data_IF_974354468480
#
_entry.id   IF_974354468480
#
_cell.length_a   1.000
_cell.length_b   1.000
_cell.length_c   1.000
_cell.angle_alpha   90.00
_cell.angle_beta   90.00
_cell.angle_gamma   90.00
#
_symmetry.space_group_name_H-M   'P 1'
#
loop_
_entity.id
_entity.type
_entity.pdbx_description
1 polymer ?
#
# COMPACT_ATOMS: atom_id res chain seq x y z
N UNK A 1 11.66 14.55 3.91
CA UNK A 1 10.95 13.56 3.63
C UNK A 1 10.12 13.54 4.04
N UNK A 2 8.19 13.27 3.62
CA UNK A 2 7.16 12.99 4.29
C UNK A 2 7.10 11.48 4.90
N UNK A 3 6.87 11.51 6.32
CA UNK A 3 6.42 10.48 7.34
C UNK A 3 5.53 8.89 6.08
N UNK A 4 5.56 7.88 5.82
CA UNK A 4 4.96 6.81 5.04
C UNK A 4 4.25 6.54 5.90
N UNK A 5 3.22 5.69 5.78
CA UNK A 5 1.82 4.92 6.27
C UNK A 5 2.53 3.85 6.90
N UNK A 6 3.48 3.13 6.53
CA UNK A 6 4.60 1.99 6.73
C UNK A 6 5.49 2.38 8.14
N UNK A 7 6.20 3.47 8.12
CA UNK A 7 7.07 4.19 9.15
C UNK A 7 6.13 4.10 10.24
N UNK A 8 5.09 4.22 10.26
CA UNK A 8 3.98 4.73 11.05
C UNK A 8 2.92 3.65 12.19
N UNK A 9 2.15 2.95 10.77
CA UNK A 9 0.93 1.92 11.64
C UNK A 9 0.54 1.45 10.46
N UNK A 10 0.14 -0.33 10.96
CA UNK A 10 -0.41 -0.95 9.73
C UNK A 10 -1.41 -1.74 10.68
N UNK A 11 -2.68 -2.27 9.69
CA UNK A 11 -3.63 -3.26 10.28
C UNK A 11 -2.67 -4.56 10.31
N UNK A 12 -2.22 -4.96 11.39
CA UNK A 12 -1.20 -6.16 11.59
C UNK A 12 -1.92 -7.24 11.59
N UNK A 13 -3.35 -7.33 12.35
CA UNK A 13 -4.30 -8.47 12.73
C UNK A 13 -4.55 -8.36 11.37
N UNK A 14 -5.23 -7.98 10.36
CA UNK A 14 -5.57 -8.30 9.04
C UNK A 14 -4.53 -8.57 8.74
N UNK A 15 -3.68 -8.29 8.31
CA UNK A 15 -2.30 -8.46 7.34
C UNK A 15 -2.25 -10.20 7.47
N UNK A 16 -1.85 -10.57 8.94
CA UNK A 16 -1.13 -11.36 9.66
C UNK A 16 -2.84 -12.79 9.40
N UNK A 17 -3.73 -12.61 9.58
CA UNK A 17 -4.86 -13.21 9.20
C UNK A 17 -5.08 -13.87 7.61
N UNK A 18 -5.12 -12.43 7.13
CA UNK A 18 -5.33 -12.86 5.34
C UNK A 18 -3.23 -13.77 5.00
N UNK A 19 -2.65 -13.10 5.80
CA UNK A 19 -1.38 -13.95 5.45
C UNK A 19 -1.51 -15.55 5.68
N UNK A 20 -2.07 -16.00 7.16
CA UNK A 20 -2.12 -17.11 7.49
C UNK A 20 -3.14 -18.23 6.92
N UNK A 21 -4.38 -17.65 6.27
CA UNK A 21 -5.07 -18.50 5.11
C UNK A 21 -4.55 -18.71 3.86
N UNK A 22 -3.91 -17.95 3.47
CA UNK A 22 -3.37 -17.61 2.09
C UNK A 22 -2.55 -19.10 2.39
N UNK A 23 -1.58 -19.18 3.19
CA UNK A 23 -0.71 -20.35 3.24
C UNK A 23 -1.45 -21.88 3.47
N UNK A 24 -2.87 -22.12 3.92
CA UNK A 24 -3.56 -23.01 4.45
C UNK A 24 -4.34 -23.61 2.79
N UNK A 25 -4.31 -22.76 2.15
CA UNK A 25 -5.52 -22.84 0.36
C UNK A 25 -5.17 -23.57 -0.16
N UNK A 26 -3.91 -24.19 -0.03
CA UNK A 26 -3.46 -24.83 -0.82
C UNK A 26 -2.68 -26.38 -0.37
N UNK A 27 -2.95 -27.05 0.80
CA UNK A 27 -3.05 -27.74 1.11
C UNK A 27 -2.83 -28.94 0.54
N UNK A 28 -1.91 -30.01 0.23
CA UNK A 28 -1.84 -31.31 -0.40
C UNK A 28 -1.63 -31.27 -2.37
N UNK A 29 -1.39 -29.42 -1.93
CA UNK A 29 -0.92 -29.68 -3.84
C UNK A 29 0.65 -29.74 -3.77
N UNK A 30 1.14 -30.58 -5.39
CA UNK A 30 2.34 -30.55 -5.28
C UNK A 30 3.09 -29.40 -5.27
N UNK A 31 2.50 -28.26 -5.20
CA UNK A 31 3.26 -27.01 -5.63
C UNK A 31 3.94 -26.23 -4.20
N UNK A 32 3.21 -27.16 -3.24
CA UNK A 32 3.40 -27.10 -1.50
C UNK A 32 5.13 -27.84 -1.15
N UNK A 33 5.45 -28.55 -1.59
CA UNK A 33 6.41 -29.50 -1.51
C UNK A 33 7.67 -28.61 -1.69
N UNK A 34 8.24 -27.54 -2.62
CA UNK A 34 9.07 -27.03 -2.73
C UNK A 34 8.45 -25.39 -2.71
N UNK A 35 8.98 -24.21 -1.98
CA UNK A 35 8.53 -23.57 -1.79
C UNK A 35 10.14 -22.72 -1.92
N UNK A 36 9.69 -21.58 -3.23
CA UNK A 36 10.81 -21.20 -3.59
C UNK A 36 10.89 -20.12 -2.76
N UNK A 37 12.53 -20.03 -2.42
CA UNK A 37 12.99 -18.85 -1.27
C UNK A 37 12.57 -17.40 -1.47
N UNK A 38 12.36 -17.66 -0.07
CA UNK A 38 11.67 -15.60 0.31
C UNK A 38 10.37 -15.65 -0.23
N UNK A 39 9.32 -16.54 -0.76
CA UNK A 39 8.24 -16.10 -0.89
C UNK A 39 7.14 -15.88 0.33
N UNK A 40 7.33 -14.49 0.38
CA UNK A 40 6.32 -13.48 1.33
C UNK A 40 4.89 -14.09 0.31
N UNK A 41 3.74 -13.55 1.71
CA UNK A 41 2.73 -14.01 1.43
C UNK A 41 2.02 -12.56 0.89
N UNK A 42 1.05 -12.74 -0.20
CA UNK A 42 0.90 -11.84 -1.43
C UNK A 42 0.16 -10.35 -0.63
N UNK A 43 -0.59 -10.83 0.83
CA UNK A 43 -1.55 -10.15 1.88
C UNK A 43 -0.36 -8.91 2.06
N UNK A 44 1.03 -9.78 2.62
CA UNK A 44 2.01 -8.57 3.59
C UNK A 44 2.62 -7.93 2.50
N UNK A 45 2.72 -8.22 0.88
CA UNK A 45 3.55 -7.59 -0.22
C UNK A 45 2.22 -6.55 -0.61
N UNK A 46 1.26 -6.58 -0.72
CA UNK A 46 0.36 -5.65 -0.89
C UNK A 46 0.50 -4.57 -0.14
N UNK A 47 0.24 -5.11 1.64
CA UNK A 47 0.13 -4.07 2.54
C UNK A 47 1.04 -3.08 2.38
N UNK A 48 2.42 -4.01 2.12
CA UNK A 48 3.51 -2.74 2.35
C UNK A 48 3.69 -2.23 1.16
N UNK A 49 3.50 -2.25 0.21
CA UNK A 49 3.36 -2.02 -1.18
C UNK A 49 2.86 -0.45 -1.03
N UNK A 50 1.51 -0.88 -0.53
CA UNK A 50 0.66 0.53 -0.41
C UNK A 50 0.56 1.56 0.65
N UNK A 51 1.40 1.28 1.37
CA UNK A 51 2.04 1.60 2.85
C UNK A 51 3.27 2.32 2.30
N UNK A 52 3.81 2.05 1.55
CA UNK A 52 5.07 2.64 0.75
C UNK A 52 4.62 3.66 0.45
N UNK A 53 3.78 3.46 -0.70
CA UNK A 53 3.27 4.50 -1.57
C UNK A 53 2.26 5.96 -1.20
N UNK A 54 1.95 5.51 -0.16
CA UNK A 54 0.82 6.40 0.59
C UNK A 54 1.64 7.13 2.07
N UNK A 55 1.20 8.35 2.47
CA UNK A 55 1.84 8.99 3.37
C UNK A 55 0.88 8.90 4.86
N UNK A 56 1.40 8.31 6.02
CA UNK A 56 0.72 8.79 7.02
C UNK A 56 0.52 10.48 7.20
N UNK A 57 -1.09 9.92 8.09
CA UNK A 57 -1.74 11.23 7.97
C UNK A 57 -1.03 12.66 8.91
N UNK A 58 -0.32 12.50 9.86
CA UNK A 58 0.53 13.09 10.48
C UNK A 58 1.71 13.90 9.64
N UNK A 59 1.71 13.24 8.38
CA UNK A 59 2.64 14.40 7.51
C UNK A 59 2.11 15.40 7.01
N UNK A 60 0.44 15.10 7.00
CA UNK A 60 -0.17 16.17 6.73
C UNK A 60 -1.00 17.33 7.43
N UNK A 61 -0.22 18.00 8.41
CA UNK A 61 -0.78 18.43 9.37
C UNK A 61 -1.81 19.37 9.07
N UNK A 62 -1.63 19.96 8.01
CA UNK A 62 -2.40 20.93 6.85
C UNK A 62 -3.61 20.31 6.56
N UNK A 63 -3.95 19.16 6.10
CA UNK A 63 -5.10 18.70 6.18
C UNK A 63 -5.72 17.94 7.45
N UNK A 64 -4.66 17.38 8.39
CA UNK A 64 -4.77 16.78 9.28
C UNK A 64 -4.43 17.12 10.50
N UNK A 65 -5.28 18.52 11.11
CA UNK A 65 -4.49 19.07 12.16
C UNK A 65 -4.41 18.47 13.71
N UNK A 66 -5.63 17.60 13.88
CA UNK A 66 -5.49 16.97 15.48
C UNK A 66 -5.15 15.93 15.00
N UNK A 67 -4.83 15.22 16.12
CA UNK A 67 -4.66 13.65 16.50
C UNK A 67 -5.71 12.67 16.02
N UNK A 68 -7.06 13.68 16.41
CA UNK A 68 -8.31 12.64 15.98
C UNK A 68 -8.95 12.43 14.58
N UNK A 69 -8.48 13.53 13.99
CA UNK A 69 -8.33 13.87 12.45
C UNK A 69 -7.54 12.92 11.80
N UNK A 70 -5.91 12.68 11.96
CA UNK A 70 -4.86 11.70 12.07
C UNK A 70 -5.44 10.38 11.76
N UNK A 71 -6.20 9.89 13.16
CA UNK A 71 -6.54 8.57 13.31
C UNK A 71 -7.56 8.58 12.46
N UNK A 72 -8.20 9.21 12.25
CA UNK A 72 -9.78 8.71 11.51
C UNK A 72 -9.53 8.52 10.26
N UNK A 73 -8.23 9.11 9.64
CA UNK A 73 -7.93 9.44 8.18
C UNK A 73 -6.64 8.12 8.22
N UNK A 74 -6.34 7.71 9.67
CA UNK A 74 -5.25 6.54 9.41
C UNK A 74 -6.65 4.60 9.25
N UNK A 75 -7.26 5.15 9.98
CA UNK A 75 -8.54 4.22 10.07
C UNK A 75 -8.80 4.16 8.40
N UNK A 76 -9.40 5.08 7.87
CA UNK A 76 -9.60 5.17 6.63
C UNK A 76 -8.64 4.53 5.72
N UNK A 77 -7.17 4.52 5.82
CA UNK A 77 -6.18 3.48 5.15
C UNK A 77 -5.96 2.37 5.35
N UNK A 78 -6.39 2.38 6.65
CA UNK A 78 -6.55 0.70 7.35
C UNK A 78 -7.58 0.12 6.34
N UNK A 79 -8.67 0.66 6.63
CA UNK A 79 -10.00 0.04 5.63
C UNK A 79 -9.48 -0.79 4.39
N UNK A 80 -8.58 -0.02 3.44
CA UNK A 80 -8.45 -0.04 2.06
C UNK A 80 -7.35 -1.10 1.91
N UNK A 81 -6.29 -1.42 2.99
CA UNK A 81 -5.38 -2.61 3.29
C UNK A 81 -5.99 -3.17 3.83
N UNK A 82 -7.02 -3.75 4.95
CA UNK A 82 -7.91 -4.64 5.26
C UNK A 82 -8.38 -5.36 4.02
N UNK A 83 -9.22 -4.48 3.08
CA UNK A 83 -9.95 -5.42 1.85
C UNK A 83 -8.43 -5.29 0.96
N UNK A 84 -7.90 -4.62 0.58
CA UNK A 84 -6.84 -5.19 -0.68
C UNK A 84 -6.03 -6.83 0.13
N UNK A 85 -5.63 -6.89 1.81
CA UNK A 85 -5.06 -7.88 1.66
C UNK A 85 -5.70 -9.51 1.70
N UNK A 86 -7.28 -9.54 1.15
CA UNK A 86 -8.15 -10.56 1.26
C UNK A 86 -7.68 -11.12 -0.21
N UNK A 87 -8.01 -12.48 0.00
CA UNK A 87 -7.35 -13.32 -1.02
C UNK A 87 -8.72 -13.14 -2.43
N UNK A 88 -9.91 -13.27 -1.93
CA UNK A 88 -11.25 -12.46 -2.80
C UNK A 88 -10.93 -11.34 -3.86
N UNK A 89 -9.99 -10.54 -3.09
CA UNK A 89 -10.27 -8.90 -3.71
C UNK A 89 -8.78 -9.08 -4.60
N UNK A 90 -8.42 -10.41 -5.29
CA UNK A 90 -6.96 -10.19 -5.83
C UNK A 90 -7.02 -9.33 -6.47
N UNK A 91 -8.39 -9.57 -7.48
CA UNK A 91 -8.59 -9.53 -9.17
C UNK A 91 -9.89 -7.85 -8.81
N UNK A 92 -10.17 -7.86 -7.72
CA UNK A 92 -11.52 -6.97 -7.43
C UNK A 92 -10.93 -5.30 -8.13
N UNK A 93 -11.19 -4.98 -8.99
CA UNK A 93 -11.09 -4.10 -9.94
C UNK A 93 -11.54 -2.57 -8.97
N UNK A 94 -12.37 -2.82 -8.04
CA UNK A 94 -13.27 -1.49 -7.00
C UNK A 94 -12.33 -1.55 -5.97
N UNK A 95 -12.18 -2.81 -5.45
CA UNK A 95 -10.88 -2.75 -4.44
C UNK A 95 -9.30 -1.83 -4.88
N UNK A 96 -9.14 -2.63 -6.10
CA UNK A 96 -7.70 -1.78 -6.58
C UNK A 96 -7.57 -0.55 -6.79
N UNK A 97 -8.85 -0.01 -7.57
CA UNK A 97 -9.28 1.41 -7.60
C UNK A 97 -9.14 1.97 -6.69
N UNK A 98 -9.78 1.52 -5.47
CA UNK A 98 -9.65 2.38 -4.24
C UNK A 98 -8.21 2.58 -3.66
N UNK A 99 -7.08 1.57 -4.09
CA UNK A 99 -5.92 1.64 -3.24
C UNK A 99 -5.07 3.14 -4.54
N UNK A 100 -5.40 2.49 -5.83
CA UNK A 100 -4.36 2.91 -6.93
C UNK A 100 -4.89 4.82 -6.52
N UNK A 101 -5.91 5.30 -6.66
CA UNK A 101 -6.96 6.63 -6.13
C UNK A 101 -6.20 7.55 -5.10
N UNK A 102 -5.92 5.99 -3.61
CA UNK A 102 -5.07 6.67 -2.43
C UNK A 102 -3.66 7.32 -3.17
N UNK A 103 -2.82 5.68 -3.44
CA UNK A 103 -1.11 6.83 -3.97
C UNK A 103 -1.44 7.57 -5.55
N UNK A 104 -2.21 7.21 -6.16
CA UNK A 104 -2.13 8.78 -7.17
C UNK A 104 -2.57 10.45 -6.13
N UNK A 105 -3.70 10.06 -4.99
CA UNK A 105 -3.77 11.48 -3.60
C UNK A 105 -2.27 11.86 -3.41
N UNK A 106 -1.84 11.20 -3.08
CA UNK A 106 -0.45 11.09 -2.05
C UNK A 106 0.83 11.68 -3.05
N UNK A 107 0.29 10.97 -4.58
CA UNK A 107 1.84 11.27 -5.45
C UNK A 107 1.31 12.79 -5.85
N UNK A 108 0.12 13.37 -5.99
CA UNK A 108 -0.33 14.57 -5.90
C UNK A 108 -0.19 15.47 -5.41
N UNK A 109 0.16 15.20 -3.89
CA UNK A 109 0.40 16.24 -2.33
C UNK A 109 1.54 16.24 -2.78
N UNK A 110 2.64 15.31 -3.04
CA UNK A 110 4.25 15.06 -2.67
C UNK A 110 4.69 15.94 -4.08
N UNK A 111 3.61 15.57 -5.72
CA UNK A 111 4.27 16.85 -6.43
C UNK A 111 4.02 18.29 -6.35
N UNK A 112 2.54 18.47 -5.64
CA UNK A 112 2.49 19.94 -5.41
C UNK A 112 3.39 20.80 -4.18
N UNK A 113 3.90 19.71 -3.27
CA UNK A 113 4.73 20.37 -2.04
C UNK A 113 6.41 20.18 -2.84
N UNK A 114 6.54 19.56 -4.20
CA UNK A 114 8.00 19.99 -4.78
C UNK A 114 7.92 20.63 -6.20
N UNK A 115 7.31 21.99 -6.42
CA UNK A 115 7.02 22.66 -7.56
C UNK A 115 7.86 23.60 -7.29
N UNK A 116 8.48 24.28 -7.05
CA UNK A 116 9.74 25.01 -6.58
C UNK A 116 11.25 24.45 -7.04
N UNK A 117 10.76 22.79 -7.51
CA UNK A 117 12.14 22.01 -7.40
C UNK A 117 12.62 22.29 -8.66
N UNK A 118 13.69 22.56 -8.85
CA UNK A 118 14.73 23.07 -10.41
C UNK A 118 14.74 22.09 -11.35
N UNK A 119 14.08 20.83 -10.85
CA UNK A 119 13.39 19.53 -12.08
C UNK A 119 12.45 19.05 -11.45
N UNK A 120 11.16 20.09 -11.14
CA UNK A 120 10.21 19.85 -11.16
C UNK A 120 9.48 19.11 -12.05
N UNK A 121 9.30 19.64 -13.14
CA UNK A 121 8.66 19.06 -14.44
C UNK A 121 8.77 17.52 -15.30
N UNK A 122 10.47 17.20 -14.91
CA UNK A 122 10.59 15.53 -14.96
C UNK A 122 10.56 14.92 -13.66
N UNK A 123 10.78 15.36 -12.73
CA UNK A 123 10.90 14.69 -11.47
C UNK A 123 9.64 13.79 -10.63
N UNK A 124 8.85 15.16 -11.09
CA UNK A 124 7.69 15.31 -9.94
C UNK A 124 6.08 15.45 -10.82
N UNK A 125 5.91 15.05 -12.17
CA UNK A 125 4.76 14.71 -13.02
C UNK A 125 3.55 14.29 -12.20
N UNK A 126 2.66 15.07 -11.85
CA UNK A 126 1.17 14.77 -10.79
C UNK A 126 0.35 14.03 -11.92
N UNK A 127 0.83 13.80 -13.36
CA UNK A 127 -0.26 12.35 -14.63
C UNK A 127 0.86 11.42 -14.95
N UNK A 128 1.89 11.53 -14.03
CA UNK A 128 2.41 10.48 -14.49
C UNK A 128 3.51 8.95 -12.72
N UNK A 129 2.77 8.79 -12.63
CA UNK A 129 3.27 7.80 -11.09
C UNK A 129 4.75 7.70 -11.25
N UNK A 130 5.83 8.02 -10.45
CA UNK A 130 7.38 7.34 -10.34
C UNK A 130 7.55 5.69 -10.60
N UNK A 131 8.20 5.23 -11.38
CA UNK A 131 8.45 4.22 -11.41
C UNK A 131 8.52 3.44 -10.21
N UNK A 132 7.81 2.12 -9.66
CA UNK A 132 8.46 1.28 -8.39
C UNK A 132 8.82 0.46 -8.72
N UNK A 133 9.37 -0.23 -8.43
CA UNK A 133 9.79 -1.69 -8.21
C UNK A 133 9.26 -3.02 -7.51
N UNK A 134 7.73 -3.93 -7.71
CA UNK A 134 7.97 -4.89 -6.30
C UNK A 134 8.63 -6.16 -6.81
N UNK A 135 9.18 -6.13 -5.50
CA UNK A 135 10.25 -7.16 -5.36
C UNK A 135 9.48 -8.56 -5.52
N UNK A 136 8.28 -8.59 -4.63
CA UNK A 136 7.09 -9.49 -5.01
C UNK A 136 6.34 -9.82 -6.11
N UNK A 137 6.86 -9.46 -7.23
CA UNK A 137 5.56 -9.48 -8.01
C UNK A 137 5.23 -10.41 -8.82
N UNK A 138 5.38 -11.40 -8.72
CA UNK A 138 5.25 -13.31 -8.92
C UNK A 138 3.46 -12.88 -8.48
N UNK A 139 2.97 -12.21 -7.90
CA UNK A 139 1.61 -12.53 -8.00
C UNK A 139 0.43 -11.07 -7.86
N UNK A 140 1.31 -10.28 -8.58
CA UNK A 140 0.47 -8.81 -8.64
C UNK A 140 -0.20 -8.14 -7.84
N UNK A 141 0.91 -7.16 -7.69
CA UNK A 141 0.44 -6.83 -5.56
C UNK A 141 -0.24 -5.62 -5.70
N UNK A 142 -0.17 -4.90 -7.03
CA UNK A 142 -1.38 -3.65 -7.21
C UNK A 142 -1.09 -3.49 -8.40
#
# INVERSE_FOLDING_TARGET
>A
MKRKLIEVALPLEAINKAAAREKSIRHGHPSTLHLWWARRPLAAARAVIFAQMVDDPSAHPDLFPTKEKQEKERNRLFKIIEDLVLWENTTNETVLQAARNEIWQSWRRTCAEHADHPKAQELFDRHHLPAFHDPFAGGGAL
#
